data_IF_698375490617
#
_entry.id   IF_698375490617
#
_cell.length_a   1.000
_cell.length_b   1.000
_cell.length_c   1.000
_cell.angle_alpha   90.00
_cell.angle_beta   90.00
_cell.angle_gamma   90.00
#
_symmetry.space_group_name_H-M   'P 1'
#
loop_
_entity.id
_entity.type
_entity.pdbx_description
1 polymer ?
#
# COMPACT_ATOMS: atom_id res chain seq x y z
N UNK A 1 28.30 16.16 -10.40
CA UNK A 1 27.17 16.38 -10.06
C UNK A 1 26.76 16.95 -8.95
N UNK A 2 26.64 17.98 -8.09
CA UNK A 2 26.68 18.01 -6.90
C UNK A 2 25.15 17.22 -6.27
N UNK A 3 24.79 16.33 -5.69
CA UNK A 3 23.19 15.91 -5.14
C UNK A 3 23.38 17.55 -4.15
N UNK A 4 21.79 18.57 -4.02
CA UNK A 4 21.93 18.63 -2.80
C UNK A 4 21.54 17.88 -2.09
N UNK A 5 22.27 17.80 -0.95
CA UNK A 5 21.81 17.18 0.42
C UNK A 5 20.49 17.59 0.84
N UNK A 6 19.42 16.74 0.63
CA UNK A 6 17.97 17.31 0.99
C UNK A 6 18.13 17.93 2.68
N UNK A 7 17.48 18.74 3.27
CA UNK A 7 17.67 18.95 4.33
C UNK A 7 16.78 18.02 5.51
N UNK A 8 17.77 17.85 6.32
CA UNK A 8 16.99 16.80 7.72
C UNK A 8 15.53 17.28 7.44
N UNK A 9 14.50 16.57 8.08
CA UNK A 9 13.01 16.53 7.96
C UNK A 9 13.21 16.12 9.23
N UNK A 10 12.39 17.14 10.28
CA UNK A 10 11.70 17.11 10.87
C UNK A 10 10.36 16.73 11.40
N UNK A 11 9.96 15.42 11.82
CA UNK A 11 8.57 14.81 11.67
C UNK A 11 7.87 14.42 12.92
N UNK A 12 6.39 14.20 13.35
CA UNK A 12 6.32 13.66 14.17
C UNK A 12 5.43 12.08 14.30
N UNK A 13 6.22 11.23 14.89
CA UNK A 13 5.35 9.99 14.64
C UNK A 13 4.85 9.20 15.76
N UNK A 14 3.80 8.43 15.34
CA UNK A 14 2.93 7.80 16.08
C UNK A 14 3.44 6.52 16.48
N UNK A 15 3.17 6.41 17.48
CA UNK A 15 4.28 5.32 17.97
C UNK A 15 2.86 3.76 18.51
N UNK A 16 1.96 4.05 18.29
CA UNK A 16 0.51 3.85 19.20
C UNK A 16 0.28 4.23 20.23
N UNK A 17 -1.42 4.02 20.34
CA UNK A 17 -2.64 4.56 21.01
C UNK A 17 -2.07 6.46 21.05
N UNK A 18 -2.29 6.95 19.96
CA UNK A 18 -1.94 8.35 19.93
C UNK A 18 -0.99 9.08 20.67
N UNK A 19 -0.24 8.03 20.88
CA UNK A 19 1.32 8.42 21.66
C UNK A 19 2.15 8.97 20.54
N UNK A 20 2.45 10.03 20.20
CA UNK A 20 3.41 10.98 19.01
C UNK A 20 5.11 11.09 19.43
N UNK A 21 5.93 11.19 19.05
CA UNK A 21 7.45 11.66 19.25
C UNK A 21 7.85 12.27 18.07
N UNK A 22 9.03 13.04 18.57
CA UNK A 22 9.59 13.61 17.41
C UNK A 22 10.58 12.94 16.65
N UNK A 23 10.88 12.95 15.43
CA UNK A 23 11.95 12.60 14.42
C UNK A 23 12.66 13.42 13.74
N UNK A 24 14.00 13.14 13.50
CA UNK A 24 14.84 13.56 12.67
C UNK A 24 14.99 12.47 11.35
N UNK A 25 14.48 12.83 10.34
CA UNK A 25 15.09 11.83 9.33
C UNK A 25 16.49 12.38 8.11
N UNK A 26 17.35 12.14 8.50
CA UNK A 26 19.03 12.61 7.95
C UNK A 26 18.55 12.35 6.21
N UNK A 27 18.16 12.22 5.66
CA UNK A 27 18.08 11.71 4.05
C UNK A 27 16.45 11.62 3.36
N UNK A 28 15.64 12.66 3.77
CA UNK A 28 14.43 12.40 3.17
C UNK A 28 14.25 12.34 1.82
N UNK A 29 15.33 11.67 0.84
CA UNK A 29 15.48 11.28 -0.63
C UNK A 29 14.86 10.00 -0.87
N UNK A 30 15.10 8.91 0.02
CA UNK A 30 14.57 7.49 0.49
C UNK A 30 13.55 6.96 1.30
N UNK A 31 12.69 5.85 0.91
CA UNK A 31 12.15 5.39 1.97
C UNK A 31 12.13 3.51 1.78
N UNK A 32 11.68 3.27 2.39
CA UNK A 32 12.19 1.88 3.27
C UNK A 32 10.20 1.19 2.68
N UNK A 33 10.18 0.91 1.59
CA UNK A 33 9.39 -0.34 1.09
C UNK A 33 9.25 -1.43 1.49
N UNK A 34 7.85 -2.05 2.40
CA UNK A 34 7.58 -3.45 3.09
C UNK A 34 7.47 -4.35 1.44
N UNK A 35 8.63 -4.93 1.09
CA UNK A 35 8.09 -6.53 0.22
C UNK A 35 7.25 -7.59 0.52
N UNK A 36 7.25 -7.57 1.44
CA UNK A 36 6.55 -8.71 2.41
C UNK A 36 7.78 -9.45 3.27
N UNK A 37 6.98 -10.62 3.91
CA UNK A 37 7.77 -11.80 4.85
C UNK A 37 9.18 -11.24 5.67
N UNK A 38 8.84 -10.12 6.24
CA UNK A 38 9.77 -8.95 6.85
C UNK A 38 10.89 -8.23 6.64
N UNK A 39 10.23 -8.57 4.92
CA UNK A 39 11.59 -7.57 3.74
C UNK A 39 11.65 -6.54 3.28
N UNK A 40 12.33 -5.39 4.13
CA UNK A 40 11.75 -4.15 3.59
C UNK A 40 13.39 -3.67 2.21
N UNK A 41 12.80 -2.71 1.00
CA UNK A 41 13.69 -2.19 0.43
C UNK A 41 13.67 -0.87 0.73
N UNK A 42 15.05 -0.19 0.32
CA UNK A 42 15.56 1.38 0.78
C UNK A 42 15.14 1.97 -1.02
N UNK A 43 13.97 2.83 -1.24
CA UNK A 43 14.31 2.84 -2.82
C UNK A 43 13.96 4.38 -2.82
N UNK A 44 13.95 5.02 -3.78
CA UNK A 44 13.77 6.59 -4.37
C UNK A 44 12.62 6.43 -4.35
N UNK A 45 12.13 7.82 -3.97
CA UNK A 45 10.86 7.91 -4.38
C UNK A 45 10.18 7.37 -5.54
N UNK A 46 10.44 8.05 -6.53
CA UNK A 46 9.51 7.64 -8.02
C UNK A 46 9.67 5.66 -7.97
N UNK A 47 10.52 5.95 -7.17
CA UNK A 47 10.96 3.93 -7.36
C UNK A 47 9.48 3.09 -6.29
N UNK A 48 9.36 3.57 -5.60
CA UNK A 48 8.66 3.60 -4.74
C UNK A 48 6.99 4.00 -4.59
N UNK A 49 6.76 5.04 -5.70
CA UNK A 49 5.73 5.32 -6.24
C UNK A 49 5.27 4.15 -7.06
N UNK A 50 6.16 3.62 -8.26
CA UNK A 50 5.48 2.48 -8.81
C UNK A 50 5.55 1.75 -8.21
N UNK A 51 6.09 1.30 -7.74
CA UNK A 51 5.66 -0.01 -6.46
C UNK A 51 4.94 -0.41 -5.64
N UNK A 52 3.96 0.91 -5.86
CA UNK A 52 2.87 1.24 -4.67
C UNK A 52 1.56 0.88 -5.88
N UNK A 53 1.86 1.89 -6.70
CA UNK A 53 0.81 1.79 -8.33
C UNK A 53 0.66 0.60 -8.51
N UNK A 54 1.66 -0.15 -8.95
CA UNK A 54 1.39 -1.94 -9.16
C UNK A 54 0.54 -2.41 -7.83
N UNK A 55 0.86 -2.41 -6.87
CA UNK A 55 0.32 -2.66 -6.16
C UNK A 55 -1.07 -2.78 -5.86
N UNK A 56 -1.06 -1.08 -5.35
CA UNK A 56 -3.07 -0.75 -6.03
C UNK A 56 -3.86 -1.16 -7.06
N UNK A 57 -3.12 -1.31 -8.33
CA UNK A 57 -3.80 -2.50 -9.61
C UNK A 57 -4.14 -3.59 -9.31
N UNK A 58 -2.77 -4.30 -8.45
CA UNK A 58 -3.40 -5.79 -8.15
C UNK A 58 -4.28 -5.62 -7.54
N UNK A 59 -4.48 -5.43 -6.15
CA UNK A 59 -5.50 -5.35 -5.13
C UNK A 59 -6.76 -5.18 -5.73
N UNK A 60 -6.95 -4.13 -6.33
CA UNK A 60 -8.33 -3.77 -7.81
C UNK A 60 -8.75 -4.53 -8.24
N UNK A 61 -7.90 -5.34 -8.98
CA UNK A 61 -8.20 -6.54 -9.77
C UNK A 61 -8.56 -7.98 -9.07
N UNK A 62 -7.76 -8.20 -7.82
CA UNK A 62 -8.21 -9.31 -7.13
C UNK A 62 -9.98 -8.95 -6.83
N UNK A 63 -10.01 -7.39 -5.70
CA UNK A 63 -11.32 -6.94 -5.65
C UNK A 63 -12.49 -6.89 -6.51
N UNK A 64 -12.38 -6.90 -8.14
CA UNK A 64 -12.68 -6.93 -9.01
C UNK A 64 -13.42 -8.28 -8.93
N UNK A 65 -12.60 -9.68 -9.08
CA UNK A 65 -12.73 -10.47 -9.55
C UNK A 65 -13.16 -10.95 -8.61
N UNK A 66 -13.08 -10.83 -7.16
CA UNK A 66 -13.87 -11.51 -6.03
C UNK A 66 -15.61 -11.04 -5.67
N UNK A 67 -15.18 -9.87 -5.84
CA UNK A 67 -16.62 -9.31 -6.56
C UNK A 67 -17.68 -9.90 -7.08
N UNK A 68 -16.80 -10.07 -8.95
CA UNK A 68 -17.81 -10.77 -9.51
C UNK A 68 -17.84 -12.08 -9.25
N UNK A 69 -17.18 -13.29 -9.03
CA UNK A 69 -17.34 -14.17 -8.15
C UNK A 69 -18.29 -14.21 -6.58
N UNK A 70 -18.51 -13.35 -6.10
CA UNK A 70 -19.29 -13.38 -5.24
C UNK A 70 -20.95 -13.41 -6.24
N UNK A 71 -20.70 -12.07 -7.13
CA UNK A 71 -22.26 -11.87 -7.49
C UNK A 71 -22.78 -12.93 -8.92
N UNK A 72 -21.55 -13.79 -9.40
CA UNK A 72 -22.01 -15.16 -9.84
C UNK A 72 -22.76 -16.12 -8.85
N UNK A 73 -22.25 -16.15 -7.31
CA UNK A 73 -22.96 -17.04 -6.38
C UNK A 73 -24.29 -16.93 -6.10
N UNK A 74 -24.62 -15.46 -6.16
CA UNK A 74 -25.45 -15.18 -5.63
C UNK A 74 -26.61 -15.37 -6.84
N UNK A 75 -26.49 -14.77 -8.09
CA UNK A 75 -27.40 -14.72 -8.84
C UNK A 75 -27.78 -16.46 -9.17
N UNK A 76 -26.64 -17.64 -9.34
CA UNK A 76 -27.26 -18.99 -8.65
C UNK A 76 -27.97 -19.28 -7.78
N UNK A 77 -27.85 -19.38 -6.39
CA UNK A 77 -28.89 -19.44 -5.22
C UNK A 77 -30.07 -18.70 -5.89
N UNK A 78 -30.05 -17.68 -5.77
CA UNK A 78 -31.59 -16.98 -6.77
C UNK A 78 -32.39 -17.85 -7.36
N UNK A 79 -31.69 -18.12 -8.74
CA UNK A 79 -32.25 -18.64 -10.30
C UNK A 79 -32.97 -20.34 -9.59
N UNK A 80 -32.16 -20.84 -8.12
CA UNK A 80 -32.53 -22.22 -7.92
C UNK A 80 -33.48 -22.08 -6.99
N UNK A 81 -33.97 -20.60 -6.27
CA UNK A 81 -35.00 -20.63 -5.29
C UNK A 81 -36.11 -20.03 -5.93
N UNK A 82 -35.94 -19.72 -7.24
CA UNK A 82 -37.43 -18.76 -7.60
C UNK A 82 -37.67 -20.09 -9.53
N UNK A 83 -37.32 -21.06 -9.28
CA UNK A 83 -37.31 -22.20 -10.63
C UNK A 83 -38.03 -23.00 -9.28
N UNK A 84 -38.03 -23.03 -7.98
CA UNK A 84 -38.71 -24.34 -7.24
C UNK A 84 -40.05 -23.37 -6.85
#
# INVERSE_FOLDING_TARGET
RRQEAAAPLRTQVDLGCNFFVTAEVPDPQKVFVALGFGFFAELTLPEALRHLERRSRQLDQLSQSLSRDGAKIRAHIRLVLEVT
#
